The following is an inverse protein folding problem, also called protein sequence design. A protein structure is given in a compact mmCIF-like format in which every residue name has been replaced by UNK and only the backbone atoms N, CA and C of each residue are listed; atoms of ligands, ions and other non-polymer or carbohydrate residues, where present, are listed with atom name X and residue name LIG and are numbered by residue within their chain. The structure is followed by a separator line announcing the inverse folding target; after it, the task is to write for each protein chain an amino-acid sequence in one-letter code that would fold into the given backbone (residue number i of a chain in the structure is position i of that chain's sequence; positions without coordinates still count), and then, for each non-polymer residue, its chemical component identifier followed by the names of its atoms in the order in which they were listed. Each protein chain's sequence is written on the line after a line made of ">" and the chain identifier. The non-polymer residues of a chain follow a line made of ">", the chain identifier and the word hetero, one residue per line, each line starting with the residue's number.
data_IF_852006208403
#
_entry.id   IF_852006208403
#
_cell.length_a   1.000
_cell.length_b   1.000
_cell.length_c   1.000
_cell.angle_alpha   90.00
_cell.angle_beta   90.00
_cell.angle_gamma   90.00
#
_symmetry.space_group_name_H-M   'P 1'
#
loop_
_entity.id
_entity.type
_entity.pdbx_description
1 polymer ?
#
# COMPACT_ATOMS: atom_id res chain seq x y z
N UNK A 1 5.60 17.70 -5.81
CA UNK A 1 6.54 17.44 -7.00
C UNK A 1 5.92 18.47 -7.80
N UNK A 2 6.48 19.33 -8.98
CA UNK A 2 5.93 19.91 -9.80
C UNK A 2 5.77 19.13 -11.08
N UNK A 3 6.51 17.92 -11.20
CA UNK A 3 6.36 17.00 -12.68
C UNK A 3 6.37 15.76 -12.21
N UNK A 4 5.20 14.89 -12.68
CA UNK A 4 5.17 13.52 -12.15
C UNK A 4 5.00 12.47 -14.02
N UNK A 5 6.06 11.77 -13.84
CA UNK A 5 6.00 11.00 -15.10
C UNK A 5 5.26 9.87 -14.64
N UNK A 6 4.66 9.69 -16.10
CA UNK A 6 3.30 8.55 -15.81
C UNK A 6 4.17 7.45 -16.82
N UNK A 7 3.76 6.06 -16.14
CA UNK A 7 4.76 5.10 -17.18
C UNK A 7 2.88 4.85 -17.82
N UNK A 8 2.41 4.71 -19.00
CA UNK A 8 1.04 4.65 -19.32
C UNK A 8 1.57 3.32 -20.15
N UNK A 9 2.51 3.12 -20.43
CA UNK A 9 2.42 1.30 -21.07
C UNK A 9 3.12 0.33 -19.95
N UNK A 10 2.67 0.91 -18.50
CA UNK A 10 3.39 0.03 -17.57
C UNK A 10 2.60 -1.19 -17.36
N UNK A 11 0.87 -1.82 -18.00
CA UNK A 11 0.19 -2.80 -17.68
C UNK A 11 1.03 -3.74 -19.25
N UNK A 12 1.23 -3.19 -20.09
CA UNK A 12 1.64 -3.83 -21.19
C UNK A 12 3.04 -4.46 -21.15
N UNK A 13 3.85 -3.31 -20.39
CA UNK A 13 5.08 -3.69 -20.32
C UNK A 13 5.31 -5.00 -19.16
N UNK A 14 4.27 -5.13 -18.28
CA UNK A 14 4.32 -5.99 -17.39
C UNK A 14 3.94 -7.16 -17.48
N UNK A 15 2.87 -7.29 -18.83
CA UNK A 15 2.31 -8.15 -19.62
C UNK A 15 3.57 -9.61 -20.49
N UNK A 16 4.47 -8.33 -20.86
CA UNK A 16 5.21 -8.42 -21.54
C UNK A 16 6.28 -9.52 -20.71
N UNK A 17 6.93 -8.83 -19.56
CA UNK A 17 7.48 -9.41 -18.60
C UNK A 17 7.10 -10.34 -17.95
N UNK A 18 6.27 -10.47 -18.07
CA UNK A 18 5.95 -12.07 -17.42
C UNK A 18 5.30 -12.91 -18.64
N UNK A 19 5.17 -12.90 -19.77
CA UNK A 19 5.22 -14.02 -20.82
C UNK A 19 7.25 -14.32 -20.82
N UNK A 20 7.65 -13.72 -20.70
CA UNK A 20 9.06 -14.32 -20.57
C UNK A 20 9.46 -15.68 -20.26
N UNK A 21 9.88 -16.61 -20.87
CA UNK A 21 10.46 -18.24 -20.13
C UNK A 21 11.10 -18.26 -18.76
N UNK A 22 11.82 -17.37 -18.74
CA UNK A 22 12.42 -16.94 -17.65
C UNK A 22 11.69 -16.57 -16.32
N UNK A 23 10.48 -16.05 -16.16
CA UNK A 23 9.82 -15.72 -15.28
C UNK A 23 8.78 -16.81 -14.46
N UNK A 24 9.53 -16.59 -13.36
CA UNK A 24 9.10 -17.98 -12.35
C UNK A 24 7.45 -17.54 -11.26
N UNK A 25 6.89 -16.81 -11.46
CA UNK A 25 5.84 -16.24 -11.01
C UNK A 25 6.57 -15.44 -9.50
N UNK A 26 7.49 -14.69 -9.72
CA UNK A 26 7.83 -13.91 -8.05
C UNK A 26 6.68 -13.43 -7.87
N UNK A 27 6.81 -12.66 -6.32
CA UNK A 27 6.23 -11.90 -5.44
C UNK A 27 6.75 -10.29 -6.49
N UNK A 28 5.40 -10.22 -6.53
CA UNK A 28 5.71 -8.33 -6.97
C UNK A 28 4.84 -7.89 -5.95
N UNK A 29 5.85 -6.85 -5.61
CA UNK A 29 5.24 -5.30 -4.71
C UNK A 29 5.23 -3.92 -5.66
N UNK A 30 3.66 -3.49 -5.33
CA UNK A 30 3.66 -2.17 -6.11
C UNK A 30 3.75 -1.46 -5.16
N UNK A 31 4.88 -0.48 -4.97
CA UNK A 31 5.28 0.02 -4.20
C UNK A 31 6.59 0.86 -4.82
N UNK A 32 7.36 1.23 -3.85
CA UNK A 32 8.82 1.76 -3.94
C UNK A 32 8.69 3.55 -3.92
N UNK A 33 8.56 3.95 -5.24
CA UNK A 33 9.43 5.50 -5.62
C UNK A 33 8.20 6.28 -5.12
N UNK A 34 7.01 5.90 -5.38
CA UNK A 34 5.83 6.46 -5.32
C UNK A 34 4.57 5.71 -5.54
N UNK A 35 3.70 6.25 -4.41
CA UNK A 35 2.18 5.27 -4.01
C UNK A 35 1.29 5.17 -4.87
N UNK A 36 1.66 3.70 -5.47
CA UNK A 36 0.65 3.06 -7.07
C UNK A 36 -0.94 3.58 -6.85
N UNK A 37 -1.41 4.03 -5.28
CA UNK A 37 -2.69 4.46 -5.88
C UNK A 37 -2.70 5.84 -5.35
N UNK A 38 -1.65 6.82 -5.72
CA UNK A 38 -1.66 8.01 -5.92
C UNK A 38 -3.18 8.73 -6.17
N UNK A 39 -3.15 9.82 -6.51
CA UNK A 39 -4.43 10.63 -7.05
C UNK A 39 -4.56 10.31 -8.47
N UNK A 40 -3.41 10.66 -9.40
CA UNK A 40 -3.98 10.39 -10.83
C UNK A 40 -3.80 8.68 -11.18
N UNK A 41 -4.10 7.91 -10.09
CA UNK A 41 -4.60 6.54 -10.26
C UNK A 41 -6.01 6.07 -10.76
N UNK A 42 -6.75 7.52 -10.57
CA UNK A 42 -8.47 7.90 -10.61
C UNK A 42 -8.76 7.87 -12.18
N UNK A 43 -7.95 8.41 -12.62
CA UNK A 43 -7.82 8.80 -14.35
C UNK A 43 -7.01 8.03 -14.76
N UNK A 44 -5.96 7.09 -15.03
CA UNK A 44 -5.20 6.83 -15.73
C UNK A 44 -5.41 5.16 -15.30
N UNK A 45 -5.76 4.55 -14.07
CA UNK A 45 -6.17 3.46 -13.81
C UNK A 45 -4.80 2.07 -14.21
N UNK A 46 -4.08 2.87 -14.08
CA UNK A 46 -2.34 1.42 -14.46
C UNK A 46 -2.16 0.98 -13.28
N UNK A 47 -2.09 1.04 -11.67
CA UNK A 47 -2.41 0.07 -11.31
C UNK A 47 -3.30 -1.03 -11.08
N UNK A 48 -4.68 -0.70 -11.26
CA UNK A 48 -5.56 -1.62 -12.05
C UNK A 48 -5.43 -2.33 -13.04
N UNK A 49 -4.74 -1.52 -14.16
CA UNK A 49 -4.35 -2.48 -15.27
C UNK A 49 -3.04 -3.54 -15.13
N UNK A 50 -2.63 -3.28 -13.99
CA UNK A 50 -1.47 -4.29 -13.87
C UNK A 50 -2.11 -5.50 -12.86
N UNK A 51 -2.78 -4.98 -12.20
CA UNK A 51 -3.74 -5.94 -10.95
C UNK A 51 -4.08 -7.10 -12.41
N UNK A 52 -5.10 -6.41 -13.35
CA UNK A 52 -5.42 -7.33 -14.03
C UNK A 52 -4.89 -8.09 -14.86
N UNK A 53 -3.18 -7.56 -15.13
CA UNK A 53 -2.03 -8.83 -15.78
C UNK A 53 -1.88 -9.62 -15.25
N UNK A 54 -1.76 -9.27 -13.31
CA UNK A 54 -1.24 -10.47 -12.33
C UNK A 54 -2.61 -11.15 -12.54
N UNK A 55 -4.01 -11.16 -12.81
CA UNK A 55 -4.72 -12.05 -12.28
C UNK A 55 -4.86 -12.88 -13.62
N UNK A 56 -4.88 -12.23 -14.83
CA UNK A 56 -4.35 -12.91 -16.38
C UNK A 56 -3.72 -14.44 -16.28
N UNK A 57 -2.52 -14.05 -15.49
CA UNK A 57 -1.46 -15.04 -15.05
C UNK A 57 -1.51 -15.41 -14.25
N UNK A 58 -2.50 -15.24 -13.23
CA UNK A 58 -2.05 -15.75 -12.13
C UNK A 58 -0.47 -15.68 -11.08
N UNK A 59 -0.22 -14.23 -11.24
CA UNK A 59 0.94 -14.07 -10.39
C UNK A 59 0.63 -13.39 -9.18
N UNK A 60 1.39 -13.89 -8.03
CA UNK A 60 0.84 -13.57 -6.77
C UNK A 60 1.51 -11.58 -6.81
N UNK A 61 1.06 -10.92 -5.85
CA UNK A 61 1.20 -9.16 -5.96
C UNK A 61 1.10 -9.05 -4.49
N UNK A 62 1.52 -8.56 -3.64
CA UNK A 62 1.79 -7.14 -2.56
C UNK A 62 1.32 -5.36 -2.99
N UNK A 63 0.87 -5.20 -2.29
CA UNK A 63 0.58 -3.75 -2.23
C UNK A 63 0.99 -2.87 -1.14
N UNK A 64 1.16 -1.83 -1.10
CA UNK A 64 1.63 -1.45 0.45
C UNK A 64 1.59 0.45 -0.22
N UNK A 65 0.21 1.24 0.63
CA UNK A 65 0.00 2.15 -0.06
C UNK A 65 -1.04 2.95 1.09
N UNK A 66 -1.09 4.16 1.00
CA UNK A 66 -1.65 5.38 1.82
C UNK A 66 -2.96 5.59 1.09
N UNK A 67 -3.09 5.80 -0.02
CA UNK A 67 -4.15 5.93 -0.73
C UNK A 67 -5.36 5.16 -0.74
N UNK A 68 -6.87 5.69 -0.48
CA UNK A 68 -7.64 5.13 -0.36
C UNK A 68 -8.76 5.00 -1.60
N UNK A 69 -7.68 4.80 -2.60
CA UNK A 69 -8.25 4.25 -3.88
C UNK A 69 -8.33 2.76 -4.29
N UNK A 70 -7.48 2.08 -3.18
CA UNK A 70 -7.04 0.57 -3.56
C UNK A 70 -8.44 0.15 -2.77
N UNK A 71 -9.64 0.83 -2.33
CA UNK A 71 -10.55 0.23 -2.02
C UNK A 71 -11.52 0.18 -3.27
N UNK A 72 -11.19 0.53 -4.11
CA UNK A 72 -11.78 0.65 -5.60
C UNK A 72 -11.68 -0.75 -5.92
N UNK A 73 -10.40 -1.29 -6.36
CA UNK A 73 -9.94 -2.57 -6.96
C UNK A 73 -10.08 -3.90 -5.60
N UNK A 74 -10.94 -3.62 -4.27
CA UNK A 74 -11.00 -4.70 -3.75
C UNK A 74 -12.00 -5.97 -4.28
N UNK A 75 -12.46 -6.00 -5.36
CA UNK A 75 -13.23 -6.87 -5.74
C UNK A 75 -11.98 -7.79 -7.02
N UNK A 76 -11.00 -7.04 -7.61
CA UNK A 76 -10.09 -7.40 -8.21
C UNK A 76 -8.95 -8.11 -7.54
N UNK A 77 -8.71 -7.51 -6.50
CA UNK A 77 -7.87 -7.52 -5.48
C UNK A 77 -8.05 -9.25 -4.71
N UNK A 78 -9.84 -9.42 -4.81
CA UNK A 78 -9.94 -10.81 -4.49
C UNK A 78 -9.90 -11.71 -5.35
N UNK A 79 -10.27 -11.57 -6.56
CA UNK A 79 -9.89 -12.24 -7.81
C UNK A 79 -8.68 -12.59 -7.81
N UNK A 80 -7.64 -11.86 -7.90
CA UNK A 80 -6.27 -12.09 -7.80
C UNK A 80 -5.62 -13.08 -6.95
N UNK A 81 -6.05 -12.75 -5.38
CA UNK A 81 -5.69 -13.81 -4.40
C UNK A 81 -6.16 -15.14 -4.50
N UNK A 82 -7.61 -15.18 -4.89
CA UNK A 82 -8.06 -16.62 -5.45
C UNK A 82 -7.56 -17.22 -6.31
N UNK A 83 -6.95 -16.75 -7.20
CA UNK A 83 -6.27 -16.80 -8.27
C UNK A 83 -4.67 -17.45 -8.41
N UNK A 84 -3.79 -16.45 -7.28
CA UNK A 84 -3.05 -17.08 -6.85
C UNK A 84 -2.51 -16.34 -5.30
N UNK A 85 -1.90 -15.02 -5.24
CA UNK A 85 -2.19 -14.95 -3.78
C UNK A 85 -1.99 -13.43 -3.92
N UNK A 86 -2.94 -12.65 -3.43
CA UNK A 86 -2.74 -10.68 -3.24
C UNK A 86 -2.57 -10.36 -1.44
N UNK A 87 -1.51 -9.61 -1.47
CA UNK A 87 -1.41 -9.42 -0.03
C UNK A 87 -1.64 -7.40 -0.18
N UNK A 88 -2.67 -6.53 1.14
CA UNK A 88 -2.75 -4.91 0.78
C UNK A 88 -1.74 -5.08 2.08
N UNK A 89 -0.75 -3.90 2.38
CA UNK A 89 -0.09 -3.59 3.42
C UNK A 89 -0.84 -2.18 3.34
N UNK A 90 -1.65 -1.24 3.86
CA UNK A 90 -2.47 -0.09 4.90
C UNK A 90 -0.87 0.72 5.24
N UNK A 91 -0.64 1.62 4.79
CA UNK A 91 0.45 2.09 5.62
C UNK A 91 -0.47 3.38 7.12
N UNK A 92 -0.18 2.81 8.16
CA UNK A 92 -0.47 3.96 9.30
C UNK A 92 -0.07 3.92 10.38
N UNK A 93 1.15 4.88 10.48
CA UNK A 93 2.26 5.36 11.61
C UNK A 93 1.46 6.01 12.44
N UNK A 94 0.03 6.68 12.47
CA UNK A 94 -0.39 7.44 13.48
C UNK A 94 -1.95 7.11 13.38
N UNK A 95 -2.39 7.40 14.58
CA UNK A 95 -4.08 7.04 15.35
C UNK A 95 -4.59 8.79 15.31
N UNK A 96 -3.92 9.52 15.49
CA UNK A 96 -4.78 11.01 15.98
C UNK A 96 -4.50 11.30 14.95
N UNK A 97 -5.48 12.41 14.53
CA UNK A 97 -5.54 12.82 13.08
C UNK A 97 -4.83 14.20 13.12
N UNK A 98 -4.83 14.83 14.15
CA UNK A 98 -3.29 16.00 14.20
C UNK A 98 -1.59 15.83 13.63
N UNK A 99 -1.11 14.64 14.73
CA UNK A 99 -0.03 14.19 14.59
C UNK A 99 -0.19 13.78 12.88
N UNK A 100 -0.86 13.23 12.51
CA UNK A 100 -1.23 12.13 11.12
C UNK A 100 -0.99 13.75 10.13
N UNK A 101 -2.02 14.39 10.11
CA UNK A 101 -1.53 16.07 9.39
C UNK A 101 -0.57 16.61 9.62
N UNK A 102 -0.15 16.48 10.46
CA UNK A 102 1.93 17.23 10.43
C UNK A 102 2.26 16.59 9.83
N UNK A 103 2.59 15.27 9.97
CA UNK A 103 4.02 14.45 9.35
C UNK A 103 3.40 14.07 8.03
N UNK A 104 2.26 13.85 7.77
CA UNK A 104 1.60 13.07 6.24
C UNK A 104 0.25 14.57 5.62
N UNK A 105 0.99 16.00 5.53
CA UNK A 105 -0.48 16.76 5.37
C UNK A 105 -1.32 16.18 4.12
N UNK A 106 -0.84 15.78 2.83
CA UNK A 106 -1.58 15.48 2.01
C UNK A 106 -2.11 13.83 1.93
N UNK A 107 -1.77 13.05 2.88
CA UNK A 107 -2.15 11.46 3.13
C UNK A 107 -3.43 11.80 3.82
N UNK A 108 -4.39 11.04 2.83
CA UNK A 108 -5.99 10.34 3.62
C UNK A 108 -5.38 10.14 5.00
N UNK A 109 -6.56 10.79 6.08
CA UNK A 109 -6.79 11.01 7.32
C UNK A 109 -6.50 9.22 7.72
N UNK A 110 -6.41 9.26 9.55
CA UNK A 110 -5.98 7.51 9.87
C UNK A 110 -7.63 7.06 10.27
N UNK A 111 -8.71 7.32 9.77
CA UNK A 111 -10.16 7.49 9.92
C UNK A 111 -9.97 6.55 8.86
N UNK A 112 -9.51 7.43 7.37
CA UNK A 112 -10.28 6.91 6.20
C UNK A 112 -9.05 5.52 5.56
N UNK A 113 -7.74 5.28 5.98
CA UNK A 113 -7.44 4.08 6.51
C UNK A 113 -7.47 3.00 6.69
N UNK A 114 -8.36 3.47 8.20
CA UNK A 114 -8.83 2.07 8.83
C UNK A 114 -10.24 1.68 8.08
N UNK A 115 -11.18 2.31 7.47
CA UNK A 115 -12.10 1.95 6.28
C UNK A 115 -11.68 1.16 5.21
N UNK A 116 -10.61 1.69 4.91
CA UNK A 116 -9.74 1.09 3.57
C UNK A 116 -9.81 -0.53 3.85
N UNK A 117 -9.29 -0.84 5.58
CA UNK A 117 -8.49 -1.88 5.56
C UNK A 117 -9.58 -2.78 5.75
N UNK A 118 -11.46 -2.23 6.62
CA UNK A 118 -12.15 -2.77 6.53
C UNK A 118 -12.75 -3.43 5.20
N UNK A 119 -12.81 -2.18 4.26
CA UNK A 119 -13.55 -2.49 2.73
C UNK A 119 -12.97 -4.07 2.23
N UNK A 120 -11.13 -4.15 2.33
CA UNK A 120 -10.58 -4.93 2.15
C UNK A 120 -10.64 -6.33 2.63
N UNK A 121 -10.94 -6.00 3.96
CA UNK A 121 -10.90 -7.78 4.49
C UNK A 121 -12.82 -8.22 4.74
N UNK A 122 -13.25 -7.28 4.01
CA UNK A 122 -15.09 -7.89 3.88
C UNK A 122 -15.02 -8.43 2.75
N UNK A 123 -14.20 -7.72 1.61
CA UNK A 123 -13.86 -8.73 0.23
C UNK A 123 -12.82 -9.78 0.31
N UNK A 124 -12.51 -10.40 1.43
CA UNK A 124 -11.78 -11.24 1.55
C UNK A 124 -10.08 -11.31 0.85
N UNK A 125 -9.88 -10.18 1.07
CA UNK A 125 -8.29 -9.60 0.77
C UNK A 125 -7.56 -9.75 2.07
N UNK A 126 -6.52 -10.27 2.14
CA UNK A 126 -5.64 -10.17 3.07
C UNK A 126 -5.09 -8.99 3.42
N UNK A 127 -5.22 -8.21 4.05
CA UNK A 127 -5.02 -7.17 4.53
C UNK A 127 -4.26 -6.83 5.95
N UNK A 128 -2.87 -6.21 5.72
CA UNK A 128 -2.40 -5.66 7.09
C UNK A 128 -1.95 -4.14 6.81
N UNK A 129 -1.28 -3.59 8.40
CA UNK A 129 -1.04 -2.35 8.26
C UNK A 129 0.72 -2.24 8.10
N UNK A 130 1.21 -1.11 7.77
CA UNK A 130 2.62 -0.83 7.72
C UNK A 130 2.62 0.50 8.37
N UNK A 131 3.28 0.21 9.50
CA UNK A 131 3.73 1.72 10.53
C UNK A 131 5.17 1.89 10.23
N UNK A 132 4.98 2.98 9.31
CA UNK A 132 6.33 3.30 8.68
C UNK A 132 6.05 4.89 8.15
N UNK A 133 6.77 5.64 8.95
CA UNK A 133 8.40 5.10 10.43
C UNK A 133 7.70 4.52 11.46
N UNK A 134 8.33 4.16 12.53
CA UNK A 134 8.29 4.35 13.41
C UNK A 134 9.02 5.19 13.64
N UNK A 135 8.57 5.93 14.83
CA UNK A 135 9.75 7.54 15.64
C UNK A 135 9.81 7.06 16.47
N UNK A 136 10.87 6.76 17.90
CA UNK A 136 10.74 6.47 18.74
C UNK A 136 11.00 8.03 19.49
N UNK A 137 9.86 7.98 20.99
CA UNK A 137 9.40 8.84 21.74
C UNK A 137 8.52 9.39 21.02
N UNK A 138 7.83 9.47 20.22
CA UNK A 138 6.44 10.03 19.21
C UNK A 138 5.38 9.12 19.06
N UNK A 139 6.00 8.07 18.34
CA UNK A 139 4.23 7.04 17.85
C UNK A 139 4.64 5.94 18.21
N UNK A 140 5.85 5.33 18.88
CA UNK A 140 6.10 4.20 19.28
C UNK A 140 5.12 3.73 20.76
N UNK A 141 4.65 4.86 21.18
CA UNK A 141 3.43 4.19 22.54
C UNK A 141 2.56 4.45 22.19
N UNK A 142 1.91 4.73 20.86
CA UNK A 142 0.84 4.26 20.44
C UNK A 142 0.52 3.33 19.50
N UNK A 143 1.58 2.43 19.19
CA UNK A 143 1.86 0.59 18.28
C UNK A 143 0.64 0.08 19.16
N UNK A 144 0.53 -0.21 20.08
CA UNK A 144 -0.34 -1.35 20.62
C UNK A 144 -2.05 -0.42 20.51
N UNK A 145 -2.27 0.56 20.28
CA UNK A 145 -3.91 1.12 20.24
C UNK A 145 -4.15 1.05 18.61
N UNK A 146 -2.47 1.65 17.60
CA UNK A 146 -2.67 1.22 15.70
C UNK A 146 -2.93 -0.16 15.70
N UNK A 147 -2.22 -1.16 16.16
CA UNK A 147 -2.51 -2.68 15.94
C UNK A 147 -3.58 -3.03 16.53
N UNK A 148 -5.05 -2.63 17.69
CA UNK A 148 -6.08 -2.74 18.43
C UNK A 148 -6.61 -2.32 17.34
N UNK A 149 -6.71 -1.13 17.02
CA UNK A 149 -7.57 -0.57 15.84
C UNK A 149 -7.20 -1.04 14.52
N UNK A 150 -6.43 -1.73 13.90
CA UNK A 150 -6.14 -2.24 12.99
C UNK A 150 -6.64 -4.01 12.76
N UNK A 151 -6.71 -4.43 13.67
CA UNK A 151 -7.34 -5.77 13.93
C UNK A 151 -8.90 -5.75 14.31
N UNK A 152 -9.54 -4.51 14.49
CA UNK A 152 -10.79 -4.40 14.90
C UNK A 152 -11.43 -3.83 13.16
N UNK A 153 -10.66 -3.20 12.59
CA UNK A 153 -10.79 -3.50 10.81
C UNK A 153 -10.94 -4.22 10.41
N UNK A 154 -9.95 -5.24 10.55
CA UNK A 154 -9.69 -6.94 9.68
C UNK A 154 -8.20 -6.95 9.98
N UNK A 155 -7.73 -6.16 10.00
CA UNK A 155 -6.41 -6.47 9.67
C UNK A 155 -5.47 -7.44 10.35
N UNK A 156 -5.19 -8.75 9.29
CA UNK A 156 -4.06 -9.86 9.80
C UNK A 156 -2.76 -9.82 10.54
N UNK A 157 -2.53 -8.75 9.77
CA UNK A 157 -0.82 -9.04 9.92
C UNK A 157 -0.21 -7.19 10.17
N UNK A 158 0.66 -7.00 10.95
CA UNK A 158 1.69 -6.17 11.03
C UNK A 158 2.97 -5.42 10.22
N UNK A 159 3.42 -5.00 9.87
CA UNK A 159 4.99 -4.60 9.28
C UNK A 159 5.51 -3.27 10.18
N UNK A 160 6.91 -3.19 10.34
CA UNK A 160 6.88 -1.69 10.58
C UNK A 160 8.97 -1.45 10.51
N UNK A 161 8.82 0.10 9.96
CA UNK A 161 10.11 0.20 10.18
C UNK A 161 11.12 1.38 10.84
N UNK A 162 11.94 1.67 11.21
CA UNK A 162 12.21 2.66 12.00
C UNK A 162 12.74 3.69 11.38
N UNK A 163 12.63 4.74 11.77
CA UNK A 163 13.00 6.10 11.32
C UNK A 163 14.53 6.29 10.56
N UNK A 164 14.37 5.89 9.11
CA UNK A 164 15.83 6.76 9.02
C UNK A 164 16.44 8.22 8.34
N UNK A 165 16.89 8.89 8.88
CA UNK A 165 17.17 9.81 8.52
C UNK A 165 18.65 10.09 7.36
N UNK A 166 18.43 9.80 6.33
CA UNK A 166 19.64 9.72 5.45
C UNK A 166 20.52 11.05 5.32
N UNK A 167 22.11 10.92 6.41
CA UNK A 167 22.77 11.70 6.17
C UNK A 167 23.08 12.71 7.32
N UNK A 168 24.49 13.06 7.49
CA UNK A 168 24.32 13.61 8.94
C UNK A 168 23.89 14.74 8.98
N UNK A 169 24.16 15.36 8.13
CA UNK A 169 22.79 16.98 7.78
C UNK A 169 22.01 16.93 8.50
N UNK A 170 20.70 15.79 8.71
CA UNK A 170 19.64 15.47 8.98
C UNK A 170 19.96 14.83 10.75
N UNK A 171 20.84 14.43 10.73
CA UNK A 171 21.21 13.77 11.96
C UNK A 171 21.59 14.74 13.46
N UNK A 172 21.70 16.38 13.14
CA UNK A 172 22.03 17.60 13.59
C UNK A 172 20.81 18.29 13.99
N UNK A 173 19.93 17.90 13.11
CA UNK A 173 18.73 18.46 13.40
C UNK A 173 17.63 18.20 14.90
#
# INVERSE_FOLDING_TARGET
>A
ERKLLVKRDAPALLRAAFAKRSWQREFVVFSGATDCYQPLERDYLLTRGCLEVCREVSNPVGIVTKGVLVARDASLLAEVHAASEARVAVSLPFLDATQARAFEPYAPSPARRLAVIETLAKAGVPVGISIAPVIPGLNDDAIPALLEAAKNAGAQGCSFTLLRLPGRAVEEV
#
